data_IF_567063079069
#
_entry.id   IF_567063079069
#
_cell.length_a   1.000
_cell.length_b   1.000
_cell.length_c   1.000
_cell.angle_alpha   90.00
_cell.angle_beta   90.00
_cell.angle_gamma   90.00
#
_symmetry.space_group_name_H-M   'P 1'
#
loop_
_entity.id
_entity.type
_entity.pdbx_description
1 polymer ?
#
# COMPACT_ATOMS: atom_id res chain seq x y z
N UNK A 1 14.17 14.37 -6.62
CA UNK A 1 13.14 13.98 -5.66
C UNK A 1 14.14 13.20 -4.50
N UNK A 2 14.11 13.86 -3.12
CA UNK A 2 14.77 12.92 -1.57
C UNK A 2 13.87 11.45 -1.92
N UNK A 3 14.75 10.99 -0.88
CA UNK A 3 14.08 9.48 -0.72
C UNK A 3 12.70 9.58 0.04
N UNK A 4 12.38 10.25 0.79
CA UNK A 4 11.89 10.95 1.94
C UNK A 4 10.57 11.19 0.97
N UNK A 5 11.03 12.14 0.03
CA UNK A 5 9.74 12.50 -1.09
C UNK A 5 8.98 11.25 -2.26
N UNK A 6 10.23 10.15 -2.49
CA UNK A 6 9.88 8.96 -3.06
C UNK A 6 9.15 8.16 -2.11
N UNK A 7 9.32 7.66 -0.82
CA UNK A 7 8.23 7.31 0.14
C UNK A 7 7.45 7.47 0.16
N UNK A 8 6.89 8.97 0.45
CA UNK A 8 6.13 9.51 0.87
C UNK A 8 4.80 9.33 -0.66
N UNK A 9 5.49 9.79 -2.08
CA UNK A 9 4.81 8.93 -3.31
C UNK A 9 4.80 7.65 -3.36
N UNK A 10 5.39 7.06 -2.90
CA UNK A 10 4.85 5.24 -2.71
C UNK A 10 3.58 5.21 -2.04
N UNK A 11 4.07 6.19 -0.78
CA UNK A 11 2.87 5.76 0.17
C UNK A 11 1.29 6.43 -0.51
N UNK A 12 1.34 7.59 -1.67
CA UNK A 12 0.10 8.04 -1.84
C UNK A 12 -0.28 6.99 -2.88
N UNK A 13 0.70 6.13 -3.84
CA UNK A 13 0.24 5.42 -4.95
C UNK A 13 -0.48 4.36 -4.47
N UNK A 14 0.08 3.69 -3.61
CA UNK A 14 -0.40 2.64 -2.57
C UNK A 14 -1.82 2.82 -2.00
N UNK A 15 -2.06 4.33 -1.61
CA UNK A 15 -3.35 4.49 -0.50
C UNK A 15 -4.54 4.45 -1.55
N UNK A 16 -3.76 5.03 -3.03
CA UNK A 16 -4.96 5.01 -3.84
C UNK A 16 -5.53 3.15 -4.65
N UNK A 17 -4.65 2.45 -5.08
CA UNK A 17 -4.34 1.18 -4.84
C UNK A 17 -5.21 0.62 -4.13
N UNK A 18 -5.50 1.09 -2.45
CA UNK A 18 -6.11 0.14 -1.77
C UNK A 18 -7.38 0.38 -1.55
N UNK A 19 -7.58 2.15 -1.90
CA UNK A 19 -9.19 2.38 -2.00
C UNK A 19 -9.51 1.75 -3.28
N UNK A 20 -9.23 1.39 -4.05
CA UNK A 20 -9.75 1.28 -5.53
C UNK A 20 -9.97 -0.71 -5.36
N UNK A 21 -9.16 -1.13 -4.77
CA UNK A 21 -9.57 -2.79 -4.45
C UNK A 21 -10.33 -3.03 -3.60
N UNK A 22 -10.42 -2.23 -2.36
CA UNK A 22 -11.39 -1.86 -0.88
C UNK A 22 -12.99 -1.31 -1.39
N UNK A 23 -13.27 -0.91 -2.37
CA UNK A 23 -14.29 -0.05 -3.50
C UNK A 23 -14.59 -1.08 -4.37
N UNK A 24 -13.44 -2.00 -5.02
CA UNK A 24 -14.08 -2.96 -6.15
C UNK A 24 -15.25 -4.15 -5.83
N UNK A 25 -16.53 -3.81 -6.96
CA UNK A 25 -17.13 -5.14 -6.57
C UNK A 25 -17.02 -6.13 -7.02
N UNK A 26 -17.26 -7.29 -6.20
CA UNK A 26 -17.14 -8.83 -6.19
C UNK A 26 -17.80 -9.96 -6.60
N UNK A 27 -18.92 -9.04 -7.31
CA UNK A 27 -20.25 -9.60 -8.20
C UNK A 27 -19.98 -9.60 -9.45
N UNK A 28 -20.31 -11.38 -9.61
CA UNK A 28 -20.01 -11.93 -11.23
C UNK A 28 -18.43 -11.96 -11.42
N UNK A 29 -17.29 -11.84 -10.29
CA UNK A 29 -16.39 -12.56 -9.87
C UNK A 29 -16.64 -14.13 -9.52
N UNK A 30 -15.35 -15.33 -9.86
CA UNK A 30 -15.11 -16.09 -9.67
C UNK A 30 -14.20 -16.10 -8.04
N UNK A 31 -14.35 -17.20 -7.40
CA UNK A 31 -13.55 -17.12 -5.58
C UNK A 31 -11.92 -17.20 -6.27
N UNK A 32 -12.00 -17.75 -7.65
CA UNK A 32 -10.03 -17.04 -8.07
C UNK A 32 -10.17 -15.74 -7.65
N UNK A 33 -10.76 -15.24 -8.69
CA UNK A 33 -10.27 -13.69 -8.83
C UNK A 33 -10.69 -13.37 -7.85
N UNK A 34 -12.05 -13.60 -7.08
CA UNK A 34 -11.93 -12.97 -5.37
C UNK A 34 -10.41 -13.08 -4.47
N UNK A 35 -9.95 -14.02 -4.62
CA UNK A 35 -8.95 -14.45 -3.68
C UNK A 35 -7.48 -13.64 -4.36
N UNK A 36 -7.66 -13.03 -5.96
CA UNK A 36 -6.57 -12.77 -6.42
C UNK A 36 -6.78 -11.35 -5.67
N UNK A 37 -8.03 -10.34 -5.73
CA UNK A 37 -8.46 -9.34 -5.10
C UNK A 37 -7.64 -9.20 -3.76
N UNK A 38 -7.86 -9.99 -3.00
CA UNK A 38 -7.63 -10.42 -1.77
C UNK A 38 -6.27 -10.40 -1.68
N UNK A 39 -5.51 -11.34 -2.31
CA UNK A 39 -4.22 -10.94 -2.21
C UNK A 39 -3.18 -10.12 -2.47
N UNK A 40 -3.83 -8.79 -3.44
CA UNK A 40 -3.48 -7.89 -3.95
C UNK A 40 -3.40 -6.89 -2.73
N UNK A 41 -4.73 -6.77 -2.19
CA UNK A 41 -5.11 -5.70 -1.17
C UNK A 41 -3.99 -6.07 0.11
N UNK A 42 -4.03 -7.52 0.88
CA UNK A 42 -3.17 -7.69 1.47
C UNK A 42 -1.60 -7.21 1.28
N UNK A 43 -1.27 -7.89 0.13
CA UNK A 43 0.22 -7.22 -0.30
C UNK A 43 0.61 -5.53 -0.39
N UNK A 44 -0.81 -4.97 -0.87
CA UNK A 44 -0.46 -3.67 -0.91
C UNK A 44 -0.21 -2.70 0.73
N UNK A 45 -1.30 -3.42 1.27
CA UNK A 45 -0.71 -3.30 3.05
C UNK A 45 0.11 -3.25 3.74
N UNK A 46 1.11 -4.70 3.36
CA UNK A 46 2.11 -4.83 4.13
C UNK A 46 2.87 -3.88 3.46
N UNK A 47 3.15 -3.73 2.44
CA UNK A 47 4.35 -2.62 1.34
C UNK A 47 3.86 -1.33 1.83
N UNK A 48 2.34 -0.54 2.28
CA UNK A 48 2.56 0.60 2.37
C UNK A 48 2.92 0.81 4.27
N UNK A 49 2.68 -0.29 5.08
CA UNK A 49 3.20 -0.60 6.60
C UNK A 49 4.43 -0.50 6.27
N UNK A 50 5.15 -1.33 5.95
CA UNK A 50 7.11 -0.92 5.81
C UNK A 50 7.35 0.41 5.45
N UNK A 51 6.63 0.82 3.94
CA UNK A 51 7.12 2.41 4.26
C UNK A 51 7.19 3.08 5.13
N UNK A 52 5.76 2.94 5.65
CA UNK A 52 5.75 4.29 6.84
C UNK A 52 6.38 3.80 8.35
N UNK A 53 6.77 2.69 8.80
CA UNK A 53 7.71 2.05 9.38
C UNK A 53 9.36 2.85 9.06
N UNK A 54 9.16 3.03 8.08
CA UNK A 54 10.87 3.53 7.38
C UNK A 54 10.59 5.08 7.29
N UNK A 55 9.36 5.62 7.10
CA UNK A 55 9.47 7.46 7.19
C UNK A 55 9.59 7.49 8.98
N UNK A 56 8.99 6.42 10.13
CA UNK A 56 8.77 6.64 11.13
C UNK A 56 10.30 6.47 12.09
N UNK A 57 10.66 5.68 11.09
CA UNK A 57 11.98 4.69 11.89
C UNK A 57 13.62 6.10 11.07
N UNK A 58 13.15 7.59 11.70
CA UNK A 58 14.39 8.18 11.43
C UNK A 58 15.32 7.94 12.25
N UNK A 59 16.50 7.59 11.63
CA UNK A 59 17.84 7.25 12.43
C UNK A 59 17.89 8.34 13.25
N UNK A 60 17.78 8.08 14.60
CA UNK A 60 18.16 9.25 15.70
C UNK A 60 19.51 9.99 15.27
N UNK A 61 19.07 11.42 14.67
CA UNK A 61 20.34 11.99 14.24
C UNK A 61 19.69 13.19 13.01
N UNK A 62 18.45 13.20 12.64
CA UNK A 62 17.92 14.22 11.73
C UNK A 62 17.06 15.45 13.06
N UNK A 63 18.59 16.32 13.65
CA UNK A 63 17.23 17.22 14.05
C UNK A 63 18.45 18.26 13.23
#
# INVERSE_FOLDING_TARGET
>A
MTEFQKITHEIRQLQVELNHLGSCTTKGLSTEQIAQLDERFFLAIAKQNKLIARLNNKPEGFF
#
